data_IF_044351223945
#
_entry.id   IF_044351223945
#
_cell.length_a   1.000
_cell.length_b   1.000
_cell.length_c   1.000
_cell.angle_alpha   90.00
_cell.angle_beta   90.00
_cell.angle_gamma   90.00
#
_symmetry.space_group_name_H-M   'P 1'
#
loop_
_entity.id
_entity.type
_entity.pdbx_description
1 polymer ?
#
# COMPACT_ATOMS: atom_id res chain seq x y z
N UNK A 1 3.31 -2.72 -13.39
CA UNK A 1 2.45 -2.86 -12.18
C UNK A 1 1.00 -4.30 -12.44
N UNK A 2 1.43 -4.74 -11.73
CA UNK A 2 0.17 -5.97 -11.84
C UNK A 2 -0.40 -6.37 -10.72
N UNK A 3 -2.23 -6.02 -11.12
CA UNK A 3 -2.91 -6.32 -10.21
C UNK A 3 -3.73 -7.44 -10.69
N UNK A 4 -3.71 -8.21 -9.42
CA UNK A 4 -4.79 -9.39 -9.47
C UNK A 4 -6.27 -9.03 -8.62
N UNK A 5 -7.27 -9.90 -8.51
CA UNK A 5 -8.38 -9.74 -7.86
C UNK A 5 -8.09 -9.74 -6.63
N UNK A 6 -6.48 -9.98 -5.98
CA UNK A 6 -6.69 -10.51 -4.77
C UNK A 6 -5.26 -9.79 -4.73
N UNK A 7 -4.37 -9.46 -5.31
CA UNK A 7 -3.08 -8.97 -5.08
C UNK A 7 -2.75 -7.60 -6.00
N UNK A 8 -1.66 -6.98 -5.38
CA UNK A 8 -1.24 -5.26 -5.72
C UNK A 8 0.31 -5.32 -5.32
N UNK A 9 0.40 -4.84 -6.93
CA UNK A 9 2.39 -5.55 -7.02
C UNK A 9 2.41 -3.91 -6.92
N UNK A 10 3.42 -3.19 -6.17
CA UNK A 10 4.03 -1.69 -5.86
C UNK A 10 5.49 -1.93 -5.98
N UNK A 11 6.34 -0.63 -6.95
CA UNK A 11 7.17 -0.61 -6.52
C UNK A 11 7.72 0.84 -5.67
N UNK A 12 8.00 0.59 -4.53
CA UNK A 12 8.44 1.79 -3.50
C UNK A 12 9.31 2.31 -4.20
N UNK A 13 8.80 4.10 -3.94
CA UNK A 13 9.12 5.14 -4.67
C UNK A 13 9.71 5.58 -2.93
N UNK A 14 10.42 6.96 -3.38
CA UNK A 14 11.33 7.20 -2.06
C UNK A 14 10.12 8.31 -1.45
N UNK A 15 9.20 9.32 -1.90
CA UNK A 15 7.88 9.14 -0.23
C UNK A 15 7.09 8.25 0.13
N UNK A 16 7.50 7.18 -0.39
CA UNK A 16 6.58 5.44 0.25
C UNK A 16 7.57 5.39 1.55
N UNK A 17 8.48 4.94 1.55
CA UNK A 17 9.76 4.80 2.35
C UNK A 17 9.80 6.26 3.31
N UNK A 18 9.88 7.38 2.97
CA UNK A 18 10.06 8.50 3.74
C UNK A 18 9.09 8.67 4.54
N UNK A 19 7.06 8.53 4.38
CA UNK A 19 5.93 8.68 4.73
C UNK A 19 5.19 7.29 4.96
N UNK A 20 6.03 6.30 5.16
CA UNK A 20 5.77 4.64 5.98
C UNK A 20 4.28 4.51 5.27
N UNK A 21 3.97 4.71 3.79
CA UNK A 21 2.74 4.66 2.58
C UNK A 21 3.30 4.10 1.59
N UNK A 22 2.23 3.36 0.95
CA UNK A 22 2.31 3.06 0.03
C UNK A 22 1.67 3.55 -1.03
N UNK A 23 1.63 4.57 -1.73
CA UNK A 23 0.74 4.42 -2.95
C UNK A 23 0.03 3.11 -3.66
N UNK A 24 -1.63 3.73 -3.79
CA UNK A 24 -2.34 2.79 -3.82
C UNK A 24 -2.83 3.46 -5.85
N UNK A 25 -2.26 2.61 -6.54
CA UNK A 25 -2.68 3.06 -8.27
C UNK A 25 -4.40 2.90 -8.30
N UNK A 26 -4.44 3.75 -9.77
CA UNK A 26 -6.26 3.93 -9.85
C UNK A 26 -6.93 2.70 -10.09
N UNK A 27 -6.13 1.61 -10.92
CA UNK A 27 -6.17 0.26 -11.33
C UNK A 27 -6.50 -0.58 -10.15
N UNK A 28 -6.15 -0.84 -8.76
CA UNK A 28 -5.91 -1.33 -7.83
C UNK A 28 -7.31 -0.65 -6.80
N UNK A 29 -7.97 0.50 -7.14
CA UNK A 29 -8.87 1.42 -5.92
C UNK A 29 -10.05 0.10 -5.56
N UNK A 30 -10.21 -0.89 -7.03
CA UNK A 30 -11.22 -1.88 -6.31
C UNK A 30 -10.56 -2.82 -5.35
N UNK A 31 -9.59 -2.96 -4.96
CA UNK A 31 -8.97 -4.29 -4.36
C UNK A 31 -8.90 -3.33 -2.95
N UNK A 32 -8.75 -2.49 -2.39
CA UNK A 32 -8.69 -1.81 -1.37
C UNK A 32 -10.20 -1.10 -0.78
N UNK A 33 -9.95 -0.74 0.60
CA UNK A 33 -11.62 -0.34 0.75
C UNK A 33 -11.31 1.25 1.03
N UNK A 34 -12.44 2.09 1.29
CA UNK A 34 -12.24 3.42 0.46
C UNK A 34 -11.98 4.06 1.39
N UNK A 35 -11.17 5.68 1.26
CA UNK A 35 -10.56 6.11 2.30
C UNK A 35 -11.12 6.70 3.75
N UNK A 36 -10.28 6.51 4.43
CA UNK A 36 -11.15 6.46 6.08
C UNK A 36 -11.20 5.28 6.65
N UNK A 37 -11.36 4.19 6.16
CA UNK A 37 -10.71 2.55 6.43
C UNK A 37 -10.12 1.99 7.07
N UNK A 38 -10.18 1.49 8.33
CA UNK A 38 -9.17 1.08 8.53
C UNK A 38 -9.21 -0.62 8.41
N UNK A 39 -7.80 -0.84 8.30
CA UNK A 39 -7.42 -2.21 7.56
C UNK A 39 -6.64 -2.91 8.80
N UNK A 40 -6.52 -4.26 8.71
CA UNK A 40 -5.33 -4.86 9.38
C UNK A 40 -4.37 -5.42 7.84
N UNK A 41 -3.12 -4.83 8.66
CA UNK A 41 -1.81 -5.48 7.56
C UNK A 41 -1.16 -6.48 8.64
N UNK A 42 -1.15 -6.89 7.42
CA UNK A 42 -0.35 -8.18 8.55
C UNK A 42 1.28 -8.02 7.50
N UNK A 43 2.84 -8.20 8.46
CA UNK A 43 3.79 -7.94 7.91
C UNK A 43 4.74 -9.11 8.96
N UNK A 44 5.07 -10.34 7.89
CA UNK A 44 5.40 -11.44 8.65
C UNK A 44 3.93 -12.29 9.40
N UNK A 45 4.97 -12.63 10.55
CA UNK A 45 3.82 -13.25 11.76
C UNK A 45 2.79 -11.75 12.44
N UNK A 46 3.27 -10.80 12.23
CA UNK A 46 2.20 -9.80 13.08
C UNK A 46 1.43 -9.09 12.30
N UNK A 47 0.29 -8.56 13.03
CA UNK A 47 -0.74 -8.02 12.75
C UNK A 47 -0.97 -6.10 13.19
N UNK A 48 -1.24 -5.64 12.50
CA UNK A 48 -1.03 -4.15 12.50
C UNK A 48 -2.33 -3.39 12.22
N UNK A 49 -2.60 -2.15 12.81
CA UNK A 49 -3.38 -1.61 12.28
C UNK A 49 -2.98 -0.41 11.30
N UNK A 50 -3.55 0.21 10.23
CA UNK A 50 -3.36 0.21 8.80
C UNK A 50 -4.84 1.21 8.24
N UNK A 51 -4.54 2.20 7.56
CA UNK A 51 -5.49 3.17 7.01
C UNK A 51 -5.52 3.05 5.11
N UNK A 52 -6.49 3.45 4.95
CA UNK A 52 -6.11 3.95 3.27
C UNK A 52 -6.56 5.79 3.81
N UNK A 53 -5.74 6.20 3.22
CA UNK A 53 -6.15 7.50 3.43
C UNK A 53 -6.08 8.47 1.77
N UNK A 54 -7.32 9.36 1.97
CA UNK A 54 -6.71 10.36 0.05
C UNK A 54 -5.73 11.49 0.64
N UNK A 55 -5.24 11.97 -0.33
CA UNK A 55 -4.34 12.90 -0.67
C UNK A 55 -4.76 13.70 -1.56
N UNK A 56 -5.30 15.22 -1.75
CA UNK A 56 -5.31 15.71 -2.92
C UNK A 56 -3.90 15.85 -3.99
N UNK A 57 -3.81 15.58 -5.03
CA UNK A 57 -2.42 15.45 -5.72
C UNK A 57 -2.54 17.10 -6.83
N UNK A 58 -2.03 17.87 -7.15
CA UNK A 58 -2.10 18.50 -8.29
C UNK A 58 -0.65 18.44 -9.18
N UNK A 59 -0.21 17.24 -9.14
CA UNK A 59 0.75 16.97 -9.53
C UNK A 59 0.70 17.02 -11.22
N UNK A 60 -0.92 16.31 -11.84
CA UNK A 60 -1.01 16.51 -13.40
C UNK A 60 -2.00 16.94 -13.01
N UNK A 61 -2.71 17.94 -13.98
CA UNK A 61 -3.95 18.81 -14.36
C UNK A 61 -4.91 17.54 -14.84
N UNK A 62 -6.10 17.23 -14.32
CA UNK A 62 -7.09 18.11 -13.64
C UNK A 62 -6.86 17.06 -12.45
N UNK A 63 -6.85 18.31 -11.07
CA UNK A 63 -6.50 18.05 -9.81
C UNK A 63 -7.02 16.60 -9.52
N UNK A 64 -6.69 15.36 -8.85
CA UNK A 64 -6.93 13.97 -8.76
C UNK A 64 -6.87 13.69 -6.87
N UNK A 65 -6.95 12.61 -6.43
CA UNK A 65 -6.87 12.13 -5.29
C UNK A 65 -5.61 10.97 -5.78
N UNK A 66 -4.72 10.55 -4.45
CA UNK A 66 -3.88 9.85 -4.90
C UNK A 66 -4.41 9.16 -3.32
N UNK A 67 -4.72 7.59 -3.07
CA UNK A 67 -5.16 6.86 -2.18
C UNK A 67 -3.32 5.98 -1.39
N UNK A 68 -3.57 6.42 -0.53
CA UNK A 68 -1.80 5.30 0.16
C UNK A 68 -2.75 4.54 1.61
N UNK A 69 -2.05 3.69 0.97
CA UNK A 69 -2.03 2.71 2.34
C UNK A 69 -1.19 3.12 3.80
N UNK A 70 -1.82 3.53 4.74
CA UNK A 70 -0.91 4.08 5.60
C UNK A 70 -0.57 2.96 6.77
N UNK A 71 1.12 2.60 7.09
CA UNK A 71 1.09 1.81 8.34
C UNK A 71 2.37 2.00 8.66
N UNK A 72 2.53 2.68 10.06
CA UNK A 72 3.74 3.23 10.57
C UNK A 72 5.10 2.06 10.58
N UNK A 73 4.14 0.75 11.00
CA UNK A 73 5.10 -0.58 11.02
C UNK A 73 5.83 -1.00 10.00
N UNK A 74 5.59 -0.38 8.72
CA UNK A 74 6.93 -0.46 7.30
C UNK A 74 7.86 0.00 7.55
N UNK A 75 8.22 0.93 8.30
CA UNK A 75 9.07 1.61 8.68
C UNK A 75 10.50 0.94 9.17
N UNK A 76 11.25 0.49 8.13
CA UNK A 76 12.15 -0.35 9.18
C UNK A 76 12.39 -1.59 8.96
N UNK A 77 11.13 -2.17 7.91
CA UNK A 77 11.18 -3.14 7.73
C UNK A 77 12.02 -3.76 6.56
N UNK A 78 12.96 -4.35 6.29
CA UNK A 78 13.94 -4.97 5.58
C UNK A 78 13.80 -4.73 4.16
N UNK A 79 12.79 -5.50 3.53
CA UNK A 79 12.26 -4.92 1.83
C UNK A 79 11.37 -3.31 2.08
N UNK A 80 11.37 -3.17 2.94
CA UNK A 80 10.01 -1.36 2.73
C UNK A 80 11.45 -0.46 2.53
N UNK A 81 11.96 -0.63 1.35
CA UNK A 81 12.89 0.49 0.96
C UNK A 81 12.98 1.06 -0.59
N UNK A 82 13.75 2.08 -0.86
CA UNK A 82 13.10 2.56 -2.31
C UNK A 82 13.31 1.68 -3.17
N UNK A 83 12.97 1.34 -4.31
CA UNK A 83 13.15 0.95 -5.40
C UNK A 83 12.56 -1.14 -4.89
N UNK A 84 12.17 -1.23 -4.05
CA UNK A 84 12.06 -2.76 -3.94
C UNK A 84 10.42 -2.86 -3.94
N UNK A 85 10.32 -4.24 -4.99
CA UNK A 85 8.50 -4.87 -5.27
C UNK A 85 8.53 -5.23 -3.90
N UNK A 86 7.23 -4.92 -3.63
CA UNK A 86 6.10 -5.44 -2.80
C UNK A 86 5.01 -5.72 -3.36
N UNK A 87 4.28 -6.87 -2.55
CA UNK A 87 2.88 -6.91 -2.75
C UNK A 87 2.09 -7.02 -1.74
N UNK A 88 1.15 -6.16 -2.29
CA UNK A 88 0.09 -6.17 -1.15
C UNK A 88 -1.36 -7.33 -1.19
N UNK A 89 -1.46 -8.35 -0.85
CA UNK A 89 -2.12 -9.34 -0.71
C UNK A 89 -3.56 -9.60 -0.05
N UNK A 90 -4.53 -9.16 -0.51
CA UNK A 90 -6.01 -9.30 0.51
C UNK A 90 -5.99 -10.95 1.41
N UNK A 91 -6.12 -10.66 2.57
CA UNK A 91 -6.95 -12.04 3.09
C UNK A 91 -8.11 -12.31 2.80
N UNK A 92 -8.44 -13.50 3.06
CA UNK A 92 -9.80 -13.74 3.07
C UNK A 92 -10.41 -13.29 4.29
N UNK A 93 -10.16 -12.94 5.56
CA UNK A 93 -10.51 -12.21 6.44
C UNK A 93 -10.42 -11.00 6.11
N UNK A 94 -10.62 -10.34 5.02
CA UNK A 94 -10.70 -8.57 4.38
C UNK A 94 -9.55 -8.03 5.05
N UNK A 95 -8.72 -8.41 5.65
CA UNK A 95 -7.24 -8.20 5.87
C UNK A 95 -6.30 -7.78 4.71
N UNK A 96 -4.98 -7.58 4.72
CA UNK A 96 -4.04 -7.31 3.68
C UNK A 96 -2.50 -7.90 4.61
N UNK A 97 -1.94 -8.35 3.80
CA UNK A 97 -0.54 -8.99 3.94
C UNK A 97 0.51 -8.09 2.96
N UNK A 98 1.24 -7.52 3.63
CA UNK A 98 2.62 -6.96 2.86
C UNK A 98 3.96 -8.46 2.89
N UNK A 99 4.40 -8.60 1.45
CA UNK A 99 4.91 -9.16 0.75
C UNK A 99 6.10 -8.92 0.16
N UNK A 100 7.50 -9.24 0.57
CA UNK A 100 8.41 -9.01 -0.24
C UNK A 100 8.59 -9.70 -1.73
N UNK A 101 8.64 -8.92 -2.42
CA UNK A 101 8.96 -9.51 -3.94
C UNK A 101 10.37 -9.85 -3.94
N UNK A 102 11.21 -11.07 -3.21
CA UNK A 102 12.80 -11.42 -3.71
C UNK A 102 12.54 -11.49 -5.01
N UNK A 103 13.43 -10.95 -5.71
CA UNK A 103 14.00 -11.05 -6.76
C UNK A 103 14.94 -11.85 -6.86
#
# INVERSE_FOLDING_TARGET
>A
MSVSRSTYRHRLGSEDVRKARILITKDAWKLFPNPGERVALRIGARRFDAEIISERCVCVPPEHEHYHLVCPALKGQSGFKKDALVVIAKDSDGGYRFVEERG
#
